data_IF_730323922618
#
_entry.id   IF_730323922618
#
_cell.length_a   1.000
_cell.length_b   1.000
_cell.length_c   1.000
_cell.angle_alpha   90.00
_cell.angle_beta   90.00
_cell.angle_gamma   90.00
#
_symmetry.space_group_name_H-M   'P 1'
#
loop_
_entity.id
_entity.type
_entity.pdbx_description
1 polymer ?
#
# COMPACT_ATOMS: atom_id res chain seq x y z
N UNK A 1 4.85 0.29 -19.94
CA UNK A 1 5.01 1.33 -19.25
C UNK A 1 6.44 2.17 -19.26
N UNK A 2 6.49 3.42 -19.62
CA UNK A 2 7.54 4.29 -20.07
C UNK A 2 7.91 4.32 -18.67
N UNK A 3 9.17 4.11 -18.40
CA UNK A 3 9.77 4.70 -17.21
C UNK A 3 10.76 5.87 -17.35
N UNK A 4 10.47 6.27 -18.02
CA UNK A 4 11.13 7.74 -18.32
C UNK A 4 10.41 8.35 -18.41
N UNK A 5 9.01 8.33 -17.77
CA UNK A 5 8.03 9.29 -17.39
C UNK A 5 8.23 10.10 -16.16
N UNK A 6 8.15 11.48 -16.26
CA UNK A 6 8.00 12.04 -15.28
C UNK A 6 7.15 12.08 -14.22
N UNK A 7 7.28 12.02 -12.49
CA UNK A 7 6.42 11.46 -11.70
C UNK A 7 4.99 12.49 -11.60
N UNK A 8 5.01 13.85 -11.93
CA UNK A 8 4.69 14.55 -12.41
C UNK A 8 3.26 14.68 -13.30
N UNK A 9 3.41 13.37 -14.55
CA UNK A 9 2.78 13.22 -15.56
C UNK A 9 2.40 12.27 -15.83
N UNK A 10 2.02 11.59 -14.32
CA UNK A 10 1.76 10.30 -14.58
C UNK A 10 0.73 9.84 -12.96
N UNK A 11 -0.18 8.95 -12.85
CA UNK A 11 -0.63 8.18 -11.69
C UNK A 11 0.13 7.24 -10.66
N UNK A 12 -0.10 6.94 -9.70
CA UNK A 12 0.33 6.28 -8.90
C UNK A 12 -0.63 5.54 -8.03
N UNK A 13 -0.67 4.22 -8.43
CA UNK A 13 -1.85 3.85 -7.18
C UNK A 13 -0.87 3.06 -6.02
N UNK A 14 -0.74 3.81 -5.26
CA UNK A 14 -0.46 3.39 -3.50
C UNK A 14 -1.30 2.25 -2.68
N UNK A 15 -1.01 1.10 -2.41
CA UNK A 15 -1.43 0.21 -2.11
C UNK A 15 -0.96 -0.33 -0.80
N UNK A 16 -1.62 -1.09 0.14
CA UNK A 16 -1.43 -2.00 0.83
C UNK A 16 -1.98 -3.28 1.14
N UNK A 17 -1.47 -4.16 1.96
CA UNK A 17 -2.28 -5.46 2.44
C UNK A 17 -2.25 -5.81 4.01
N UNK A 18 -3.62 -6.16 4.37
CA UNK A 18 -3.29 -6.25 5.75
C UNK A 18 -3.13 -8.19 5.63
N UNK A 19 -3.18 -8.87 6.45
CA UNK A 19 -2.36 -10.23 6.62
C UNK A 19 -2.71 -11.05 7.97
N UNK A 20 -3.25 -11.96 7.57
CA UNK A 20 -3.16 -13.09 8.53
C UNK A 20 -1.70 -13.08 9.74
N UNK A 21 -0.96 -13.07 9.63
CA UNK A 21 0.06 -12.92 9.57
C UNK A 21 0.72 -14.67 9.33
N UNK A 22 2.23 -14.94 9.80
CA UNK A 22 2.63 -16.03 10.02
C UNK A 22 2.10 -16.80 11.06
N UNK A 23 2.04 -18.49 10.53
CA UNK A 23 1.16 -18.95 11.43
C UNK A 23 1.33 -20.42 10.84
N UNK A 24 2.32 -21.37 12.02
CA UNK A 24 2.93 -22.65 11.89
C UNK A 24 1.90 -23.47 10.61
N UNK A 25 2.28 -23.89 9.33
CA UNK A 25 1.38 -25.18 8.72
C UNK A 25 0.13 -23.88 8.04
N UNK A 26 0.24 -23.16 7.80
CA UNK A 26 -0.40 -22.43 7.16
C UNK A 26 0.34 -21.05 5.99
N UNK A 27 -0.28 -20.91 4.94
CA UNK A 27 0.12 -20.17 4.06
C UNK A 27 -0.19 -18.80 4.74
N UNK A 28 0.37 -17.23 4.67
CA UNK A 28 -0.08 -15.72 4.45
C UNK A 28 -1.06 -15.61 4.09
N UNK A 29 -2.50 -15.22 4.34
CA UNK A 29 -2.94 -15.08 3.41
C UNK A 29 -3.73 -13.33 3.65
N UNK A 30 -3.88 -12.28 2.39
CA UNK A 30 -4.14 -11.07 2.82
C UNK A 30 -5.57 -11.71 3.16
N UNK A 31 -6.28 -10.33 4.31
CA UNK A 31 -7.39 -10.47 4.65
C UNK A 31 -8.03 -8.86 3.82
N UNK A 32 -6.97 -7.71 4.08
CA UNK A 32 -7.83 -6.58 3.55
C UNK A 32 -7.20 -6.04 2.92
N UNK A 33 -7.52 -4.92 1.38
CA UNK A 33 -6.51 -4.31 0.41
C UNK A 33 -7.33 -3.01 0.66
N UNK A 34 -6.07 -1.89 1.04
CA UNK A 34 -6.48 -0.44 0.75
C UNK A 34 -5.50 -0.08 -0.48
N UNK A 35 -6.59 0.84 -1.04
CA UNK A 35 -5.87 1.84 -2.35
C UNK A 35 -6.24 3.28 -2.24
N UNK A 36 -4.84 3.87 -3.42
CA UNK A 36 -5.47 5.47 -2.97
C UNK A 36 -4.10 6.07 -4.15
N UNK A 37 -4.41 6.92 -4.95
CA UNK A 37 -4.23 7.28 -6.18
C UNK A 37 -3.02 8.89 -5.56
N UNK A 38 -2.05 8.52 -6.16
CA UNK A 38 -1.63 10.07 -6.48
C UNK A 38 -1.52 10.60 -7.88
N UNK A 39 -2.32 11.57 -8.27
CA UNK A 39 -2.43 12.00 -9.35
C UNK A 39 -1.04 13.47 -9.30
N UNK A 40 -0.42 13.58 -10.75
CA UNK A 40 0.86 14.45 -10.61
C UNK A 40 1.52 14.56 -9.23
N UNK A 41 1.98 13.63 -8.45
CA UNK A 41 2.99 13.82 -7.15
C UNK A 41 1.60 14.10 -6.21
N UNK A 42 0.60 13.76 -6.34
CA UNK A 42 -0.80 14.46 -4.98
C UNK A 42 -1.59 13.46 -4.29
N UNK A 43 -1.47 13.52 -3.39
CA UNK A 43 -2.77 12.52 -3.22
C UNK A 43 -3.99 12.39 -3.70
N UNK A 44 -4.72 12.01 -4.12
CA UNK A 44 -6.54 12.24 -4.51
C UNK A 44 -7.04 11.29 -3.80
N UNK A 45 -7.95 11.97 -2.64
CA UNK A 45 -8.89 11.27 -1.74
C UNK A 45 -10.19 10.79 -2.43
N UNK A 46 -10.29 10.93 -3.27
CA UNK A 46 -11.71 10.84 -4.37
C UNK A 46 -11.54 9.45 -4.54
N UNK A 47 -9.88 8.90 -4.68
CA UNK A 47 -9.49 7.43 -5.27
C UNK A 47 -9.22 6.84 -4.29
N UNK A 48 -9.69 7.18 -3.06
CA UNK A 48 -9.76 5.81 -1.82
C UNK A 48 -10.42 4.60 -2.26
N UNK A 49 -10.22 3.87 -1.98
CA UNK A 49 -10.42 2.14 -1.80
C UNK A 49 -10.40 0.99 -1.13
N UNK A 50 -11.38 0.71 -0.54
CA UNK A 50 -10.58 -0.53 0.61
C UNK A 50 -11.69 -1.71 0.27
N UNK A 51 -11.20 -3.28 -0.14
CA UNK A 51 -12.19 -4.31 0.02
C UNK A 51 -11.75 -5.30 1.40
N UNK A 52 -12.40 -5.92 2.14
CA UNK A 52 -12.19 -7.13 2.71
C UNK A 52 -11.28 -8.35 1.47
N UNK A 53 -11.04 -9.02 2.04
CA UNK A 53 -10.87 -10.62 1.47
C UNK A 53 -11.10 -11.63 2.19
N UNK A 54 -11.55 -12.47 1.54
CA UNK A 54 -12.15 -14.00 2.00
C UNK A 54 -10.90 -15.02 2.41
N UNK A 55 -10.85 -14.90 3.97
CA UNK A 55 -10.23 -15.84 4.93
C UNK A 55 -11.18 -16.91 5.25
N UNK A 56 -11.27 -18.16 5.38
CA UNK A 56 -12.15 -18.97 6.31
C UNK A 56 -12.24 -19.10 7.52
N UNK A 57 -13.48 -19.14 8.10
CA UNK A 57 -14.05 -18.91 9.33
C UNK A 57 -13.07 -19.47 10.60
N UNK A 58 -12.23 -20.69 9.73
CA UNK A 58 -11.79 -21.59 10.69
C UNK A 58 -9.76 -21.31 10.70
N UNK A 59 -9.74 -20.34 10.00
CA UNK A 59 -8.08 -20.16 9.49
C UNK A 59 -7.73 -19.11 10.86
N UNK A 60 -6.39 -19.95 11.52
CA UNK A 60 -5.97 -19.65 12.56
C UNK A 60 -5.53 -17.72 12.16
N UNK A 61 -5.32 -16.81 12.35
CA UNK A 61 -4.67 -15.53 12.59
C UNK A 61 -3.45 -15.87 13.69
N UNK A 62 -2.18 -15.20 13.19
CA UNK A 62 -1.37 -15.13 14.38
C UNK A 62 -1.35 -13.73 15.16
N UNK A 63 -1.51 -14.22 16.44
CA UNK A 63 -2.21 -14.11 17.57
C UNK A 63 -1.73 -12.71 18.12
N UNK A 64 -0.48 -12.52 17.40
CA UNK A 64 0.47 -11.06 16.91
C UNK A 64 0.07 -10.19 15.87
N UNK A 65 -0.35 -10.86 15.12
CA UNK A 65 -0.77 -9.99 13.89
C UNK A 65 -1.42 -8.30 14.28
N UNK A 66 -0.84 -7.08 13.84
CA UNK A 66 -1.98 -6.45 14.02
C UNK A 66 -3.09 -6.33 13.36
N UNK A 67 -4.12 -5.22 13.44
CA UNK A 67 -5.25 -4.83 13.21
C UNK A 67 -6.94 -5.27 13.42
N UNK A 68 -7.90 -4.88 13.02
CA UNK A 68 -9.15 -5.01 13.56
C UNK A 68 -9.43 -6.90 12.77
N UNK A 69 -8.70 -7.58 12.48
CA UNK A 69 -9.36 -8.92 12.04
C UNK A 69 -9.98 -9.84 13.15
N UNK A 70 -9.63 -9.62 14.25
CA UNK A 70 -9.98 -11.00 15.43
C UNK A 70 -11.66 -10.42 15.41
N UNK A 71 -12.32 -9.38 15.05
CA UNK A 71 -13.49 -8.61 15.38
C UNK A 71 -14.89 -8.98 13.76
N UNK A 72 -14.23 -9.46 12.87
CA UNK A 72 -14.27 -9.55 11.34
C UNK A 72 -14.40 -10.72 10.91
N UNK A 73 -14.32 -12.01 11.51
CA UNK A 73 -14.29 -13.22 11.48
C UNK A 73 -15.49 -13.47 10.33
N UNK A 74 -16.31 -13.16 10.72
CA UNK A 74 -17.72 -13.43 10.23
C UNK A 74 -17.96 -12.73 8.84
N UNK A 75 -17.95 -11.14 8.97
CA UNK A 75 -17.48 -10.77 7.25
C UNK A 75 -16.69 -11.09 6.45
N UNK A 76 -15.68 -11.39 7.28
CA UNK A 76 -13.96 -11.74 5.80
C UNK A 76 -14.25 -13.84 5.59
N UNK A 77 -15.17 -14.12 6.03
CA UNK A 77 -15.96 -15.12 5.73
C UNK A 77 -16.77 -15.17 4.83
N UNK A 78 -17.39 -14.39 4.29
CA UNK A 78 -18.27 -13.64 3.29
C UNK A 78 -17.78 -12.92 2.09
N UNK A 79 -16.68 -11.98 2.71
CA UNK A 79 -15.83 -11.55 1.57
C UNK A 79 -15.48 -11.87 0.24
N UNK A 80 -15.14 -11.15 -0.91
CA UNK A 80 -14.94 -11.47 -1.94
C UNK A 80 -13.45 -12.03 -1.86
N UNK A 81 -13.33 -13.11 -2.56
CA UNK A 81 -11.75 -14.24 -3.01
C UNK A 81 -11.01 -12.58 -3.72
N UNK A 82 -9.52 -12.71 -3.85
CA UNK A 82 -9.09 -12.12 -4.28
C UNK A 82 -9.12 -12.05 -5.92
N UNK A 83 -9.72 -13.06 -6.16
CA UNK A 83 -9.74 -13.60 -8.00
C UNK A 83 -11.55 -12.99 -8.07
N UNK A 84 -12.34 -13.16 -7.47
CA UNK A 84 -13.86 -12.51 -7.38
C UNK A 84 -13.68 -10.58 -7.26
N UNK A 85 -12.94 -10.42 -6.38
CA UNK A 85 -12.46 -8.80 -6.85
C UNK A 85 -11.69 -7.91 -7.62
N UNK A 86 -10.96 -9.13 -8.43
CA UNK A 86 -9.84 -8.66 -9.68
C UNK A 86 -10.54 -7.53 -10.63
N UNK A 87 -11.58 -8.59 -10.97
CA UNK A 87 -12.66 -7.14 -12.09
C UNK A 87 -12.77 -5.80 -11.63
N UNK A 88 -12.85 -5.26 -10.47
CA UNK A 88 -12.97 -4.05 -9.96
C UNK A 88 -11.88 -3.22 -9.91
N UNK A 89 -10.84 -3.63 -9.19
CA UNK A 89 -9.61 -3.85 -9.38
C UNK A 89 -8.20 -3.27 -10.42
N UNK A 90 -8.41 -4.05 -11.52
CA UNK A 90 -8.11 -4.45 -12.30
C UNK A 90 -7.22 -2.90 -12.94
N UNK A 91 -8.44 -2.11 -13.43
CA UNK A 91 -7.55 -0.59 -14.09
C UNK A 91 -6.56 0.14 -13.15
N UNK A 92 -7.01 -0.45 -11.83
CA UNK A 92 -6.26 0.73 -10.63
C UNK A 92 -4.77 -0.12 -10.26
N UNK A 93 -4.84 -1.24 -10.73
CA UNK A 93 -3.58 -2.10 -10.65
C UNK A 93 -2.38 -2.46 -11.82
N UNK A 94 -3.21 -2.23 -13.14
CA UNK A 94 -2.49 -2.68 -14.74
C UNK A 94 -2.20 -1.33 -14.99
N UNK A 95 -2.67 -0.51 -14.82
CA UNK A 95 -2.69 1.13 -15.97
C UNK A 95 -1.69 1.99 -15.26
N UNK A 96 -1.10 1.76 -14.37
CA UNK A 96 -0.15 2.69 -13.67
C UNK A 96 1.03 2.37 -13.05
N UNK A 97 2.26 2.97 -12.46
CA UNK A 97 2.70 2.44 -11.36
C UNK A 97 2.11 1.92 -10.09
N UNK A 98 3.44 1.09 -9.59
CA UNK A 98 2.57 0.63 -8.44
C UNK A 98 3.36 0.78 -7.09
N UNK A 99 2.70 1.58 -5.82
CA UNK A 99 3.62 2.05 -4.87
C UNK A 99 2.95 1.02 -3.58
N UNK A 100 4.33 1.09 -2.62
CA UNK A 100 3.61 0.58 -1.38
C UNK A 100 4.81 0.98 -0.12
N UNK A 101 4.76 0.60 0.72
CA UNK A 101 6.39 0.37 1.81
C UNK A 101 6.48 -0.74 2.46
N UNK A 102 7.89 -0.89 1.69
CA UNK A 102 8.12 -2.53 1.73
C UNK A 102 7.17 -3.52 0.98
N UNK A 103 7.54 -2.94 -0.41
CA UNK A 103 6.68 -3.82 -1.79
C UNK A 103 6.67 -5.56 -1.67
N UNK A 104 7.13 -6.08 -0.40
CA UNK A 104 7.54 -7.43 -0.69
C UNK A 104 5.98 -8.25 -0.86
N UNK A 105 5.23 -7.86 0.62
CA UNK A 105 3.89 -8.35 0.49
C UNK A 105 2.73 -8.54 -0.47
N UNK A 106 3.04 -6.83 -0.88
CA UNK A 106 1.84 -6.42 -2.12
C UNK A 106 2.41 -7.16 -3.40
N UNK A 107 3.69 -6.88 -4.01
CA UNK A 107 4.03 -7.61 -4.78
C UNK A 107 3.40 -9.00 -4.88
N UNK A 108 3.91 -9.76 -3.83
CA UNK A 108 3.67 -11.28 -3.81
C UNK A 108 1.64 -11.76 -3.88
N UNK A 109 0.75 -10.31 -3.30
CA UNK A 109 -0.49 -10.87 -3.21
C UNK A 109 -1.07 -10.14 -4.27
N UNK A 110 -0.74 -9.60 -4.79
CA UNK A 110 -1.30 -8.51 -6.69
C UNK A 110 -0.84 -9.93 -7.42
N UNK A 111 0.26 -10.51 -6.95
CA UNK A 111 0.35 -11.49 -8.28
C UNK A 111 -0.22 -12.51 -7.84
N UNK A 112 -0.61 -12.97 -6.89
CA UNK A 112 -1.61 -14.32 -6.47
C UNK A 112 -2.92 -13.77 -6.78
N UNK A 113 -3.83 -12.74 -6.80
CA UNK A 113 -4.66 -12.36 -7.21
C UNK A 113 -4.90 -12.06 -8.94
N UNK A 114 -3.65 -12.12 -9.82
CA UNK A 114 -3.84 -12.13 -10.94
C UNK A 114 -2.39 -12.61 -11.72
N UNK A 115 -1.97 -14.30 -11.61
CA UNK A 115 -0.58 -14.79 -11.66
C UNK A 115 -0.59 -14.48 -13.09
N UNK A 116 -1.46 -14.39 -13.97
CA UNK A 116 -1.13 -14.36 -15.69
C UNK A 116 -0.98 -12.53 -16.37
N UNK A 117 -1.00 -11.58 -15.05
CA UNK A 117 -1.05 -10.55 -15.67
C UNK A 117 0.47 -10.10 -14.74
N UNK A 118 1.02 -8.82 -15.78
CA UNK A 118 2.42 -8.28 -15.70
C UNK A 118 1.95 -6.65 -15.24
N UNK A 119 2.59 -6.80 -14.01
CA UNK A 119 2.38 -5.69 -13.50
C UNK A 119 3.47 -4.52 -13.48
N UNK A 120 3.10 -3.37 -13.78
CA UNK A 120 4.00 -2.28 -13.90
C UNK A 120 5.18 -2.28 -12.73
N UNK A 121 6.38 -1.48 -12.50
CA UNK A 121 7.31 -0.45 -12.27
C UNK A 121 6.29 -0.50 -10.80
N UNK A 122 7.32 -0.98 -9.58
CA UNK A 122 7.15 -0.76 -8.50
C UNK A 122 7.58 0.45 -7.59
N UNK A 123 7.08 1.11 -6.80
CA UNK A 123 8.18 2.23 -6.00
C UNK A 123 8.13 2.10 -4.91
N UNK A 124 9.15 1.59 -3.80
CA UNK A 124 9.42 1.31 -2.62
C UNK A 124 9.35 2.45 -1.55
N UNK A 125 8.58 2.69 -1.06
CA UNK A 125 8.47 3.87 -0.21
C UNK A 125 9.55 3.78 1.26
N UNK A 126 9.84 2.44 1.56
CA UNK A 126 10.86 2.24 2.58
C UNK A 126 12.22 2.45 2.40
N UNK A 127 12.46 2.44 0.48
CA UNK A 127 13.76 1.88 0.25
C UNK A 127 14.34 3.88 -0.30
N UNK A 128 13.25 4.15 -0.59
CA UNK A 128 13.48 5.91 -1.18
C UNK A 128 13.34 6.18 0.78
N UNK A 129 12.78 6.52 1.77
CA UNK A 129 13.23 6.80 2.89
C UNK A 129 14.64 7.07 3.36
N UNK A 130 14.66 5.38 3.03
CA UNK A 130 16.29 5.06 3.72
C UNK A 130 17.37 5.96 2.93
N UNK A 131 17.23 5.95 1.37
CA UNK A 131 18.24 7.10 0.67
C UNK A 131 17.99 8.39 1.07
N UNK A 132 16.74 8.85 1.44
CA UNK A 132 16.14 10.02 1.51
C UNK A 132 16.96 11.23 3.39
N UNK A 133 16.83 10.08 3.80
CA UNK A 133 17.11 10.07 5.13
C UNK A 133 18.14 9.08 6.15
N UNK A 134 19.30 8.85 5.54
CA UNK A 134 20.79 7.87 6.06
C UNK A 134 20.56 8.21 7.62
N UNK A 135 20.32 7.40 8.37
CA UNK A 135 20.88 7.48 10.01
C UNK A 135 19.69 7.80 10.53
N UNK A 136 18.19 7.50 10.04
CA UNK A 136 17.38 7.48 10.65
C UNK A 136 17.32 6.38 11.60
N UNK A 137 16.71 6.54 12.95
CA UNK A 137 16.49 5.35 13.81
C UNK A 137 15.31 4.22 14.08
N UNK A 138 14.68 4.58 12.83
CA UNK A 138 13.58 3.72 12.25
C UNK A 138 13.05 4.11 10.63
N UNK A 139 12.85 3.07 10.31
CA UNK A 139 12.16 3.65 8.78
C UNK A 139 10.64 2.71 9.20
N UNK A 140 10.21 2.35 9.57
CA UNK A 140 8.77 1.65 10.02
C UNK A 140 7.85 3.06 9.43
N UNK A 141 6.48 2.57 8.81
CA UNK A 141 5.46 3.76 8.35
C UNK A 141 5.31 4.61 9.55
N UNK A 142 4.82 4.25 10.43
CA UNK A 142 4.07 4.70 11.33
C UNK A 142 5.75 5.95 12.35
N UNK A 143 6.62 5.50 12.11
CA UNK A 143 7.57 6.20 12.95
C UNK A 143 7.95 7.24 11.97
N UNK A 144 7.73 6.99 10.77
CA UNK A 144 7.83 8.06 9.86
C UNK A 144 7.03 9.30 9.73
N UNK A 145 6.03 9.00 9.39
CA UNK A 145 4.39 9.80 9.83
C UNK A 145 4.70 10.73 10.90
N UNK A 146 5.32 10.17 11.67
CA UNK A 146 5.39 11.31 13.11
C UNK A 146 6.41 11.82 13.01
N UNK A 147 7.00 11.38 12.52
CA UNK A 147 8.65 12.43 12.30
C UNK A 147 8.76 13.42 11.61
N UNK A 148 7.57 12.81 10.41
CA UNK A 148 7.59 13.95 9.20
C UNK A 148 5.96 14.84 9.23
N UNK A 149 5.88 14.99 10.91
CA UNK A 149 4.51 15.98 10.97
C UNK A 149 3.50 15.49 10.07
N UNK A 150 3.35 14.28 9.53
CA UNK A 150 2.37 13.91 8.36
C UNK A 150 0.96 13.54 9.00
N UNK A 151 1.12 13.03 10.17
CA UNK A 151 -0.25 12.19 11.10
C UNK A 151 -1.33 12.87 10.96
N UNK A 152 -1.37 14.26 11.25
CA UNK A 152 -2.58 15.10 11.19
C UNK A 152 -3.06 14.84 10.13
N UNK A 153 -3.03 15.28 8.72
CA UNK A 153 -3.54 15.26 7.57
C UNK A 153 -4.10 13.64 7.21
N UNK A 154 -3.20 12.94 7.61
CA UNK A 154 -3.33 11.35 7.37
C UNK A 154 -4.96 11.04 8.63
N UNK A 155 -4.41 11.60 9.53
CA UNK A 155 -5.91 11.18 10.81
C UNK A 155 -7.01 12.00 10.08
N UNK A 156 -6.85 12.71 9.63
CA UNK A 156 -8.20 14.16 9.07
C UNK A 156 -8.74 13.54 7.34
N UNK A 157 -7.91 12.77 7.17
CA UNK A 157 -8.60 12.16 5.65
C UNK A 157 -9.12 10.60 5.73
N UNK A 158 -8.42 10.02 7.08
CA UNK A 158 -8.89 8.50 7.06
C UNK A 158 -9.23 8.64 8.83
N UNK A 159 -10.64 9.07 8.70
CA UNK A 159 -11.46 9.20 9.89
C UNK A 159 -11.58 8.06 10.50
N UNK A 160 -11.37 8.26 12.16
CA UNK A 160 -11.52 6.69 12.73
C UNK A 160 -11.05 5.64 12.54
N UNK A 161 -9.97 5.47 11.49
CA UNK A 161 -8.83 4.59 11.09
C UNK A 161 -7.35 5.12 11.82
N UNK A 162 -6.88 3.69 12.27
CA UNK A 162 -5.67 3.69 12.75
C UNK A 162 -4.51 3.18 11.90
N UNK A 163 -3.28 2.93 12.40
CA UNK A 163 -2.30 1.90 11.81
C UNK A 163 -2.66 0.72 11.68
N UNK A 164 -2.36 0.05 10.64
CA UNK A 164 -2.82 -1.50 10.63
C UNK A 164 -3.81 -1.71 9.97
N UNK A 165 -4.74 -0.39 9.35
CA UNK A 165 -5.95 -0.80 8.70
C UNK A 165 -5.35 -0.40 7.17
N UNK A 166 -5.44 -1.09 6.35
CA UNK A 166 -5.00 -1.32 4.84
C UNK A 166 -4.84 -0.01 4.33
N UNK A 167 -5.88 0.53 4.25
CA UNK A 167 -6.20 1.98 3.73
C UNK A 167 -5.71 2.48 4.77
N UNK A 168 -5.56 3.07 5.96
CA UNK A 168 -4.80 4.00 6.41
C UNK A 168 -3.08 4.09 6.14
N UNK A 169 -3.21 2.72 6.17
CA UNK A 169 -1.46 2.55 5.46
C UNK A 169 -1.15 2.89 4.43
N UNK A 170 -1.89 2.74 3.24
CA UNK A 170 -2.05 3.08 1.91
C UNK A 170 -1.79 4.76 1.98
N UNK A 171 -2.85 5.26 2.07
CA UNK A 171 -2.69 6.74 2.30
C UNK A 171 -1.64 7.60 3.11
N UNK A 172 -1.08 6.58 3.99
CA UNK A 172 0.40 7.29 4.99
C UNK A 172 1.43 6.61 4.02
N UNK A 173 1.55 5.89 3.19
CA UNK A 173 2.64 5.91 2.01
C UNK A 173 2.55 6.51 0.84
N UNK A 174 1.09 6.87 0.75
CA UNK A 174 1.06 8.15 -0.19
C UNK A 174 1.30 9.63 -0.07
N UNK A 175 0.78 10.15 1.27
CA UNK A 175 1.52 11.22 1.87
C UNK A 175 2.91 10.77 2.31
N UNK A 176 3.65 10.02 2.42
CA UNK A 176 5.15 10.03 2.70
C UNK A 176 5.62 10.24 1.25
N UNK A 177 5.12 9.41 0.14
CA UNK A 177 5.67 9.97 -1.28
C UNK A 177 5.36 11.48 -1.33
N UNK A 178 4.54 11.91 -1.09
CA UNK A 178 4.31 13.16 -1.38
C UNK A 178 4.95 14.22 -1.43
N UNK A 179 5.52 13.92 0.03
CA UNK A 179 6.38 14.92 0.92
C UNK A 179 7.85 14.66 0.40
N UNK A 180 8.37 13.46 0.17
CA UNK A 180 9.27 13.11 -0.67
C UNK A 180 9.18 13.45 -2.15
N UNK A 181 8.28 13.92 -2.27
CA UNK A 181 8.46 14.11 -4.17
C UNK A 181 8.36 16.41 -3.78
N UNK A 182 7.90 17.12 -3.10
CA UNK A 182 8.05 18.30 -2.58
C UNK A 182 9.44 18.56 -2.17
N UNK A 183 10.21 17.70 -1.63
CA UNK A 183 11.75 18.12 -1.29
C UNK A 183 12.63 18.44 -2.73
N UNK A 184 13.56 19.44 -2.15
CA UNK A 184 14.45 19.78 -3.35
C UNK A 184 14.98 18.15 -3.74
N UNK A 185 15.07 18.57 -5.48
CA UNK A 185 16.23 17.62 -6.07
C UNK A 185 15.34 16.18 -5.98
N UNK A 186 13.86 15.59 -5.51
CA UNK A 186 13.27 14.63 -5.58
C UNK A 186 11.81 14.82 -6.98
N UNK A 187 11.46 16.02 -6.73
CA UNK A 187 10.86 16.18 -7.61
C UNK A 187 10.57 15.75 -8.91
N UNK A 188 12.46 15.88 -9.63
CA UNK A 188 12.30 15.95 -11.55
C UNK A 188 12.70 14.59 -11.39
N UNK A 189 12.45 13.52 -10.41
CA UNK A 189 12.79 12.13 -10.82
C UNK A 189 11.62 11.38 -11.52
N UNK A 190 11.90 10.53 -12.58
CA UNK A 190 11.22 9.64 -13.50
C UNK A 190 10.89 8.71 -12.31
N UNK A 191 9.41 8.25 -12.57
CA UNK A 191 9.45 6.63 -12.37
C UNK A 191 9.99 5.67 -12.09
N UNK A 192 11.20 5.42 -13.17
CA UNK A 192 11.96 4.37 -13.36
C UNK A 192 13.38 4.45 -12.24
N UNK A 193 13.11 5.68 -11.98
CA UNK A 193 14.62 6.34 -11.31
C UNK A 193 14.05 6.30 -9.57
N UNK A 194 12.99 6.30 -9.24
CA UNK A 194 12.05 6.20 -7.68
C UNK A 194 11.98 4.07 -7.83
N UNK A 195 11.73 3.87 -9.13
CA UNK A 195 11.69 1.96 -8.34
C UNK A 195 12.61 1.61 -8.73
N UNK A 196 13.61 2.11 -9.21
CA UNK A 196 15.09 1.39 -9.13
C UNK A 196 16.14 1.66 -7.76
N UNK A 197 15.21 2.31 -7.24
CA UNK A 197 16.09 2.86 -5.41
C UNK A 197 15.36 1.78 -4.94
#
# INVERSE_FOLDING_TARGET
MDSTMAIFNTRITVLDYETTGSVRGFPTEPWQLGMVTLEAGKLDPDSMFESWLKVDADRPFNPHAPGRHARLRAELAEAPTPQELWPSVKARLTDFPLCAHNVGTEKKFTRQMAPMHRFGLWIDTLRIARKAWPGCTSYALDDLIVLLDLKPEIDALCVGREAHDALYDAVASAKLLEYLLSQPGWGGLTVGELAAM
#
